data_IF_278023940722
#
_entry.id   IF_278023940722
#
_cell.length_a   1.000
_cell.length_b   1.000
_cell.length_c   1.000
_cell.angle_alpha   90.00
_cell.angle_beta   90.00
_cell.angle_gamma   90.00
#
_symmetry.space_group_name_H-M   'P 1'
#
loop_
_entity.id
_entity.type
_entity.pdbx_description
1 polymer ?
#
# COMPACT_ATOMS: atom_id res chain seq x y z
N UNK A 1 8.59 37.53 2.75
CA UNK A 1 7.54 36.26 3.00
C UNK A 1 6.37 37.46 3.13
N UNK A 2 5.16 36.87 2.28
CA UNK A 2 4.03 37.71 2.18
C UNK A 2 3.05 37.62 3.21
N UNK A 3 3.08 38.67 4.76
CA UNK A 3 2.08 38.76 5.30
C UNK A 3 0.37 39.01 5.06
N UNK A 4 -0.79 38.50 4.28
CA UNK A 4 -1.25 38.59 3.75
C UNK A 4 -2.42 38.77 5.04
N UNK A 5 -2.16 38.97 5.80
CA UNK A 5 -3.42 39.38 6.80
C UNK A 5 -4.83 39.97 6.18
N UNK A 6 -5.96 39.62 6.25
CA UNK A 6 -7.17 40.37 5.58
C UNK A 6 -7.87 41.25 6.02
N UNK A 7 -7.50 42.58 5.65
CA UNK A 7 -8.08 44.06 6.22
C UNK A 7 -9.68 44.28 6.23
N UNK A 8 -10.18 44.09 7.80
CA UNK A 8 -11.72 44.42 7.92
C UNK A 8 -11.70 45.94 7.76
N UNK A 9 -12.63 46.47 6.10
CA UNK A 9 -12.88 47.67 5.88
C UNK A 9 -13.85 48.40 6.74
N UNK A 10 -14.33 47.64 7.72
CA UNK A 10 -15.14 48.64 8.64
C UNK A 10 -14.58 49.05 9.73
N UNK A 11 -13.50 48.41 10.43
CA UNK A 11 -13.07 48.49 11.78
C UNK A 11 -11.13 48.71 11.52
N UNK A 12 -10.90 48.69 10.28
CA UNK A 12 -9.33 49.00 9.91
C UNK A 12 -9.14 48.14 11.05
N UNK A 13 -8.73 46.86 11.22
CA UNK A 13 -8.49 45.95 12.82
C UNK A 13 -7.76 44.54 10.76
N UNK A 14 -6.36 44.30 11.43
CA UNK A 14 -5.83 43.30 10.79
C UNK A 14 -6.91 41.85 11.30
N UNK A 15 -7.46 41.30 11.11
CA UNK A 15 -7.58 39.65 11.74
C UNK A 15 -6.73 38.40 11.00
N UNK A 16 -6.25 38.26 12.61
CA UNK A 16 -4.90 37.42 11.98
C UNK A 16 -5.70 35.54 12.13
N UNK A 17 -6.60 35.70 11.16
CA UNK A 17 -7.12 34.46 11.38
C UNK A 17 -5.82 33.21 10.77
N UNK A 18 -5.88 32.40 11.78
CA UNK A 18 -4.75 31.15 12.22
C UNK A 18 -5.67 30.16 10.70
N UNK A 19 -4.57 29.67 9.26
CA UNK A 19 -4.96 28.98 8.96
C UNK A 19 -5.54 27.75 8.83
N UNK A 20 -6.91 27.00 8.10
CA UNK A 20 -7.28 25.88 8.54
C UNK A 20 -6.30 24.65 8.66
N UNK A 21 -6.44 23.89 9.43
CA UNK A 21 -5.15 22.70 9.69
C UNK A 21 -5.43 22.04 8.70
N UNK A 22 -4.90 21.63 7.57
CA UNK A 22 -4.62 20.97 6.17
C UNK A 22 -5.80 19.67 6.77
N UNK A 23 -6.68 19.80 6.25
CA UNK A 23 -7.25 18.23 6.47
C UNK A 23 -6.62 17.41 5.26
N UNK A 24 -6.04 16.38 6.10
CA UNK A 24 -5.16 15.53 5.29
C UNK A 24 -6.06 14.15 5.05
N UNK A 25 -7.29 14.37 4.31
CA UNK A 25 -8.27 13.22 4.28
C UNK A 25 -7.00 12.25 3.88
N UNK A 26 -6.92 10.89 5.12
CA UNK A 26 -6.48 9.77 4.45
C UNK A 26 -7.18 9.50 3.16
N UNK A 27 -6.69 8.96 2.22
CA UNK A 27 -8.19 8.21 1.31
C UNK A 27 -8.58 7.60 1.82
N UNK A 28 -10.20 7.00 2.38
CA UNK A 28 -10.55 5.72 2.55
C UNK A 28 -10.63 4.86 1.48
N UNK A 29 -9.61 3.67 2.13
CA UNK A 29 -9.31 2.73 0.79
C UNK A 29 -10.47 2.26 0.52
N UNK A 30 -11.02 1.95 -0.63
CA UNK A 30 -12.28 1.26 -1.10
C UNK A 30 -12.35 -0.25 -0.42
N UNK A 31 -13.56 -0.55 0.24
CA UNK A 31 -13.27 -2.38 0.63
C UNK A 31 -13.66 -2.92 -0.50
N UNK A 32 -12.30 -3.95 -0.46
CA UNK A 32 -12.45 -4.90 -1.27
C UNK A 32 -13.80 -5.75 -1.83
N UNK A 33 -14.54 -6.27 -2.85
CA UNK A 33 -15.38 -6.90 -2.89
C UNK A 33 -14.92 -8.91 -2.89
N UNK A 34 -15.74 -10.04 -2.33
CA UNK A 34 -15.32 -11.25 -2.93
C UNK A 34 -14.63 -11.30 -4.15
N UNK A 35 -13.26 -11.59 -4.41
CA UNK A 35 -12.53 -12.48 -5.59
C UNK A 35 -11.58 -11.05 -5.93
N UNK A 36 -11.70 -9.64 -5.84
CA UNK A 36 -11.42 -8.64 -6.01
C UNK A 36 -9.79 -8.48 -5.33
N UNK A 37 -8.97 -8.09 -6.00
CA UNK A 37 -7.31 -8.49 -5.78
C UNK A 37 -6.88 -6.89 -5.92
N UNK A 38 -5.89 -6.08 -4.78
CA UNK A 38 -5.45 -4.90 -5.39
C UNK A 38 -4.00 -5.19 -4.73
N UNK A 39 -3.24 -4.77 -5.70
CA UNK A 39 -1.73 -4.85 -5.73
C UNK A 39 -1.49 -3.50 -5.40
N UNK A 40 -0.36 -3.43 -4.33
CA UNK A 40 0.63 -2.10 -4.51
C UNK A 40 2.09 -2.56 -4.22
N UNK A 41 2.90 -1.71 -5.18
CA UNK A 41 4.18 -1.43 -4.88
C UNK A 41 4.46 -0.57 -3.30
N UNK A 42 5.58 -1.27 -3.44
CA UNK A 42 6.18 -0.49 -2.21
C UNK A 42 7.64 -0.72 -1.90
N UNK A 43 8.86 0.01 -1.45
CA UNK A 43 9.99 -0.30 -1.29
C UNK A 43 10.49 -1.14 -0.26
N UNK A 44 10.91 -2.33 -1.23
CA UNK A 44 11.02 -3.74 -0.22
C UNK A 44 12.28 -3.83 0.83
N UNK A 45 11.94 -3.73 1.95
CA UNK A 45 12.71 -4.44 3.03
C UNK A 45 11.71 -6.03 3.68
N UNK A 46 11.08 -6.23 3.02
CA UNK A 46 9.94 -7.28 3.81
C UNK A 46 10.84 -8.21 2.99
N UNK A 47 9.97 -9.92 3.59
CA UNK A 47 10.19 -11.03 2.76
C UNK A 47 9.23 -11.51 2.14
N UNK A 48 9.20 -12.45 1.12
CA UNK A 48 8.37 -12.97 0.24
C UNK A 48 7.68 -13.80 1.06
N UNK A 49 6.41 -13.96 1.23
CA UNK A 49 5.90 -14.83 1.73
C UNK A 49 5.65 -16.30 1.15
N UNK A 50 5.21 -16.34 -0.40
CA UNK A 50 5.10 -17.53 -1.02
C UNK A 50 7.12 -18.11 -0.97
N UNK A 51 7.75 -17.27 -1.34
CA UNK A 51 9.03 -17.69 -1.05
C UNK A 51 9.30 -18.53 0.03
N UNK A 52 9.07 -18.14 1.51
CA UNK A 52 8.58 -18.95 2.50
C UNK A 52 8.19 -20.26 2.31
N UNK A 53 6.82 -20.10 1.89
CA UNK A 53 5.86 -21.09 1.94
C UNK A 53 6.87 -22.37 1.11
N UNK A 54 7.35 -22.07 0.12
CA UNK A 54 7.91 -22.86 -1.09
C UNK A 54 9.12 -23.41 -0.20
N UNK A 55 10.24 -22.70 0.65
CA UNK A 55 11.12 -23.21 1.01
C UNK A 55 10.91 -24.26 1.80
N UNK A 56 9.72 -23.90 2.96
CA UNK A 56 8.92 -24.76 4.06
C UNK A 56 8.43 -26.30 3.39
N UNK A 57 8.17 -25.91 2.61
CA UNK A 57 7.85 -27.20 1.91
C UNK A 57 8.60 -28.12 1.33
N UNK A 58 10.11 -27.68 0.39
CA UNK A 58 10.89 -28.55 0.35
C UNK A 58 11.37 -29.08 1.05
N UNK A 59 11.41 -28.38 2.59
CA UNK A 59 12.34 -28.72 3.37
C UNK A 59 11.57 -30.17 3.92
N UNK A 60 10.23 -29.88 4.02
CA UNK A 60 8.98 -31.26 4.25
C UNK A 60 9.39 -32.10 3.16
N UNK A 61 9.57 -31.87 1.87
CA UNK A 61 9.81 -32.87 1.12
C UNK A 61 11.15 -33.32 0.98
N UNK A 62 12.26 -33.01 1.54
CA UNK A 62 13.61 -33.58 1.30
C UNK A 62 14.20 -33.43 0.58
N UNK A 63 13.92 -31.65 -0.46
CA UNK A 63 14.13 -31.23 -1.76
C UNK A 63 15.20 -30.42 -1.38
N UNK A 64 16.30 -30.11 -2.57
CA UNK A 64 16.82 -28.57 -2.86
C UNK A 64 16.12 -27.11 -2.21
N UNK A 65 16.34 -26.25 -1.16
CA UNK A 65 15.50 -25.31 -1.10
C UNK A 65 16.08 -24.39 -1.56
N UNK A 66 15.19 -23.98 -2.27
CA UNK A 66 15.18 -22.53 -3.34
C UNK A 66 15.70 -21.31 -2.16
N UNK A 67 16.17 -20.26 -3.07
CA UNK A 67 16.84 -18.75 -2.51
C UNK A 67 15.37 -18.11 -2.10
N UNK A 68 15.22 -17.22 -1.12
CA UNK A 68 14.37 -16.83 -0.81
C UNK A 68 14.92 -15.20 -1.19
N UNK A 69 13.41 -14.58 -1.93
CA UNK A 69 13.62 -13.59 -2.41
C UNK A 69 13.22 -12.20 -1.44
N UNK A 70 13.19 -10.52 -2.03
CA UNK A 70 12.77 -9.48 -1.13
C UNK A 70 11.01 -9.17 -1.54
N UNK A 71 10.14 -9.05 -0.95
CA UNK A 71 8.55 -8.95 -1.41
C UNK A 71 9.14 -7.13 -1.57
N UNK A 72 8.43 -6.83 -3.24
CA UNK A 72 8.63 -5.83 -3.68
C UNK A 72 6.68 -5.21 -3.75
N UNK A 73 6.16 -6.12 -3.58
CA UNK A 73 4.50 -5.43 -3.70
C UNK A 73 3.77 -6.36 -2.89
N UNK A 74 2.35 -5.68 -2.66
CA UNK A 74 1.42 -5.80 -1.45
C UNK A 74 0.41 -6.85 -2.28
N UNK A 75 0.07 -8.21 -1.83
CA UNK A 75 -1.23 -8.41 -2.76
C UNK A 75 -2.51 -8.17 -1.23
N UNK A 76 -3.67 -7.09 -1.68
CA UNK A 76 -4.69 -7.26 -0.45
C UNK A 76 -5.85 -7.98 -0.90
N UNK A 77 -6.22 -9.11 -0.46
CA UNK A 77 -7.54 -9.50 -0.60
C UNK A 77 -8.74 -9.24 0.40
N UNK A 78 -10.17 -9.89 0.39
CA UNK A 78 -10.92 -9.64 1.52
C UNK A 78 -10.51 -10.65 2.82
N UNK A 79 -9.33 -11.49 2.22
CA UNK A 79 -8.81 -12.74 3.29
C UNK A 79 -7.92 -12.28 3.89
N UNK A 80 -6.94 -10.62 3.52
CA UNK A 80 -5.68 -10.44 4.52
C UNK A 80 -5.26 -9.54 3.32
N UNK A 81 -4.05 -9.42 3.52
CA UNK A 81 -2.59 -9.23 3.16
C UNK A 81 -1.14 -10.05 2.80
N UNK A 82 -1.05 -10.18 1.70
CA UNK A 82 0.28 -11.25 1.90
C UNK A 82 1.08 -9.99 0.77
N UNK A 83 2.70 -10.87 0.68
CA UNK A 83 4.29 -9.51 0.58
C UNK A 83 4.23 -10.61 -0.47
N UNK A 84 4.93 -10.27 -1.40
CA UNK A 84 5.45 -11.09 -3.00
C UNK A 84 6.44 -10.16 -3.93
N UNK A 85 7.07 -11.13 -3.89
CA UNK A 85 8.15 -10.44 -4.93
C UNK A 85 7.67 -10.98 -5.92
N UNK A 86 8.68 -9.74 -7.55
CA UNK A 86 8.07 -9.59 -9.13
C UNK A 86 7.30 -10.54 -9.54
N UNK A 87 8.61 -12.05 -8.99
CA UNK A 87 7.91 -13.52 -9.85
C UNK A 87 6.84 -13.56 -9.14
N UNK A 88 6.40 -13.56 -7.99
CA UNK A 88 5.34 -14.48 -7.37
C UNK A 88 4.31 -13.68 -7.93
N UNK A 89 4.61 -12.16 -7.64
CA UNK A 89 3.49 -11.43 -8.13
C UNK A 89 2.95 -11.43 -9.90
N UNK A 90 3.22 -11.91 -10.25
CA UNK A 90 3.08 -12.24 -12.03
C UNK A 90 2.59 -13.37 -11.67
N UNK A 91 2.90 -14.67 -11.11
CA UNK A 91 2.41 -15.52 -11.21
C UNK A 91 0.32 -15.75 -10.93
N UNK A 92 0.48 -15.06 -9.33
CA UNK A 92 -0.89 -14.48 -9.02
C UNK A 92 -1.61 -13.86 -9.61
N UNK A 93 -1.00 -12.75 -10.42
CA UNK A 93 -2.29 -11.83 -10.98
C UNK A 93 -2.52 -12.43 -12.30
N UNK A 94 -1.83 -13.48 -12.75
CA UNK A 94 -2.11 -14.26 -14.22
C UNK A 94 -3.91 -15.19 -13.99
N UNK A 95 -3.97 -15.41 -12.53
CA UNK A 95 -4.79 -16.06 -12.22
C UNK A 95 -6.26 -14.88 -11.43
N UNK A 96 -5.99 -13.90 -10.72
CA UNK A 96 -5.90 -12.76 -10.43
C UNK A 96 -7.38 -11.78 -11.31
N UNK A 97 -8.57 -11.11 -10.33
CA UNK A 97 -9.11 -10.42 -10.94
C UNK A 97 -8.64 -8.70 -10.29
N UNK A 98 -7.72 -8.24 -11.16
CA UNK A 98 -7.42 -6.93 -10.55
C UNK A 98 -8.22 -5.89 -10.38
N UNK A 99 -8.18 -5.22 -9.25
CA UNK A 99 -8.86 -3.81 -9.95
C UNK A 99 -8.21 -2.90 -9.40
N UNK A 100 -8.09 -1.57 -10.69
CA UNK A 100 -7.02 -0.64 -10.63
C UNK A 100 -7.47 0.50 -9.49
N UNK A 101 -6.45 0.73 -8.93
CA UNK A 101 -6.39 1.72 -8.21
C UNK A 101 -6.38 3.41 -8.54
#
# INVERSE_FOLDING_TARGET
MSLHGQLDLFTGATVDRPAPPAVVRRAVKALLEPGQVRYASFGGKRDCDDCWQAQADANAAGKPVPLRRRATSSRETTGGKAYLCELHKLDRQSTDKEVEV
#
